data_IF_276372754075
#
_entry.id   IF_276372754075
#
_cell.length_a   1.000
_cell.length_b   1.000
_cell.length_c   1.000
_cell.angle_alpha   90.00
_cell.angle_beta   90.00
_cell.angle_gamma   90.00
#
_symmetry.space_group_name_H-M   'P 1'
#
loop_
_entity.id
_entity.type
_entity.pdbx_description
1 polymer ?
#
# COMPACT_ATOMS: atom_id res chain seq x y z
N UNK A 1 6.90 11.05 3.23
CA UNK A 1 6.35 10.06 2.30
C UNK A 1 4.76 9.21 2.69
N UNK A 2 4.46 8.52 3.95
CA UNK A 2 3.35 7.98 4.50
C UNK A 2 2.58 9.06 3.46
N UNK A 3 2.24 9.78 4.29
CA UNK A 3 0.88 11.38 3.37
C UNK A 3 0.78 11.11 2.32
N UNK A 4 1.54 10.98 1.31
CA UNK A 4 1.46 10.99 0.12
C UNK A 4 0.98 9.80 -0.15
N UNK A 5 1.02 8.61 0.36
CA UNK A 5 0.24 7.68 -0.21
C UNK A 5 -0.93 7.35 0.06
N UNK A 6 -1.22 8.21 2.05
CA UNK A 6 -2.29 7.75 2.20
C UNK A 6 -3.75 8.94 1.80
N UNK A 7 -3.02 9.70 0.55
CA UNK A 7 -3.73 10.72 -0.05
C UNK A 7 -4.33 9.97 -1.43
N UNK A 8 -3.28 8.55 -1.88
CA UNK A 8 -3.88 7.88 -2.97
C UNK A 8 -4.71 6.59 -2.63
N UNK A 9 -4.75 6.68 -1.34
CA UNK A 9 -5.93 5.49 -0.77
C UNK A 9 -6.86 6.22 -0.82
N UNK A 10 -6.97 7.61 -0.41
CA UNK A 10 -8.42 8.40 -0.46
C UNK A 10 -9.14 8.35 -1.75
N UNK A 11 -8.02 8.75 -2.48
CA UNK A 11 -8.57 9.36 -3.77
C UNK A 11 -9.55 7.33 -4.58
N UNK A 12 -8.82 6.49 -4.31
CA UNK A 12 -8.92 5.41 -4.90
C UNK A 12 -10.06 4.45 -4.05
N UNK A 13 -10.08 4.50 -3.04
CA UNK A 13 -10.81 4.08 -1.86
C UNK A 13 -11.77 4.62 -1.69
N UNK A 14 -11.96 5.74 -1.78
CA UNK A 14 -12.47 6.55 -0.71
C UNK A 14 -12.23 7.08 0.79
N UNK A 15 -10.88 6.14 1.53
CA UNK A 15 -10.82 6.64 2.48
C UNK A 15 -9.52 5.75 2.47
N UNK A 16 -8.74 6.56 3.92
CA UNK A 16 -7.45 6.09 4.09
C UNK A 16 -7.25 5.69 5.40
N UNK A 17 -6.21 4.90 5.78
CA UNK A 17 -5.68 4.99 7.11
C UNK A 17 -4.28 5.07 7.51
N UNK A 18 -4.32 5.89 8.75
CA UNK A 18 -3.56 6.20 9.22
C UNK A 18 -3.24 5.98 10.82
N UNK A 19 -2.35 5.50 11.42
CA UNK A 19 -1.98 4.96 12.97
C UNK A 19 -0.83 6.07 13.77
N UNK A 20 -1.65 6.44 14.35
CA UNK A 20 -0.81 7.92 15.22
C UNK A 20 -0.47 6.98 16.41
N UNK A 21 1.06 7.47 16.85
CA UNK A 21 1.08 6.99 17.89
C UNK A 21 2.22 7.89 18.41
N UNK A 22 3.34 7.51 19.81
CA UNK A 22 4.29 7.59 20.63
C UNK A 22 5.10 6.87 20.17
N UNK A 23 6.66 6.90 19.67
CA UNK A 23 8.08 6.23 19.72
C UNK A 23 8.55 6.35 21.11
N UNK A 24 8.51 5.73 21.86
CA UNK A 24 9.61 5.97 22.88
C UNK A 24 10.64 4.63 23.11
N UNK A 25 11.60 4.22 22.38
CA UNK A 25 13.07 3.73 22.48
C UNK A 25 13.69 4.02 23.59
N UNK A 26 14.49 3.04 24.93
CA UNK A 26 15.07 3.46 25.66
C UNK A 26 16.30 2.31 25.25
N UNK A 27 17.50 2.39 25.35
CA UNK A 27 18.51 1.66 25.00
C UNK A 27 19.78 1.51 25.95
N UNK A 28 19.88 0.62 26.57
CA UNK A 28 20.52 -0.14 27.53
C UNK A 28 22.26 0.37 26.98
N UNK A 29 22.99 1.40 27.42
CA UNK A 29 23.78 1.85 26.81
C UNK A 29 25.73 1.88 28.42
N UNK A 30 26.81 1.44 28.09
CA UNK A 30 27.52 1.10 28.73
C UNK A 30 28.19 2.38 29.25
N UNK A 31 28.07 3.11 30.54
CA UNK A 31 28.88 4.04 30.53
C UNK A 31 30.46 4.28 30.15
N UNK A 32 30.76 5.21 29.96
CA UNK A 32 32.25 5.76 29.56
C UNK A 32 33.00 5.67 30.74
N UNK A 33 34.31 5.84 31.43
CA UNK A 33 34.87 5.87 32.37
C UNK A 33 34.57 7.46 32.79
N UNK A 34 34.66 8.23 31.89
CA UNK A 34 35.03 9.88 32.27
C UNK A 34 33.01 9.98 32.31
N UNK A 35 32.11 9.43 32.06
CA UNK A 35 30.83 9.97 32.43
C UNK A 35 30.68 9.20 33.95
N UNK A 36 31.33 7.94 34.21
CA UNK A 36 31.20 7.75 35.41
C UNK A 36 32.14 8.17 36.56
N UNK A 37 33.02 8.51 36.21
CA UNK A 37 33.76 10.11 37.24
C UNK A 37 33.08 10.93 37.40
N UNK A 38 32.63 11.58 36.21
CA UNK A 38 31.19 13.12 36.36
C UNK A 38 30.43 12.44 37.37
N UNK A 39 29.98 11.25 37.20
CA UNK A 39 28.49 10.95 38.17
C UNK A 39 29.54 10.76 39.53
N UNK A 40 30.24 10.19 40.17
CA UNK A 40 30.91 10.04 41.22
C UNK A 40 31.18 11.35 42.00
N UNK A 41 32.08 12.29 41.23
CA UNK A 41 32.08 13.95 41.38
C UNK A 41 30.67 14.21 41.62
N UNK A 42 30.08 14.54 41.06
CA UNK A 42 28.16 14.84 41.73
C UNK A 42 27.75 14.06 42.92
N UNK A 43 28.13 13.03 42.95
CA UNK A 43 27.82 11.90 43.95
C UNK A 43 28.33 12.39 45.29
N UNK A 44 29.65 13.05 44.96
CA UNK A 44 30.63 13.18 46.17
C UNK A 44 30.11 14.59 46.50
N UNK A 45 29.94 15.37 45.58
CA UNK A 45 29.57 16.76 46.19
C UNK A 45 28.39 17.12 46.52
N UNK A 46 27.42 15.87 46.36
CA UNK A 46 25.79 15.87 46.98
C UNK A 46 25.90 15.21 49.07
N UNK A 47 27.04 14.29 48.83
CA UNK A 47 26.99 14.11 50.16
C UNK A 47 28.24 14.94 51.10
N UNK A 48 28.99 15.83 50.27
CA UNK A 48 29.72 16.91 50.96
C UNK A 48 28.74 17.73 51.72
N UNK A 49 27.53 18.18 50.39
CA UNK A 49 26.88 19.58 50.68
C UNK A 49 25.74 19.02 51.96
N UNK A 50 25.17 17.64 51.66
CA UNK A 50 24.68 17.22 52.96
C UNK A 50 25.36 16.98 54.21
N UNK A 51 26.80 16.53 54.33
CA UNK A 51 27.55 16.11 55.58
C UNK A 51 27.51 18.06 56.32
N UNK A 52 27.42 19.09 55.31
CA UNK A 52 27.56 20.52 55.58
C UNK A 52 26.67 20.69 56.50
N UNK A 53 25.01 20.55 55.84
CA UNK A 53 24.06 21.27 56.56
C UNK A 53 23.74 19.66 57.84
N UNK A 54 23.58 18.24 57.92
CA UNK A 54 23.27 17.51 58.91
C UNK A 54 25.07 17.10 59.38
N UNK A 55 25.68 17.42 60.48
CA UNK A 55 27.12 16.89 60.66
C UNK A 55 26.92 15.44 61.48
N UNK A 56 25.67 15.65 62.41
CA UNK A 56 25.33 14.41 62.82
C UNK A 56 24.45 13.14 61.80
N UNK A 57 24.09 13.32 61.01
CA UNK A 57 23.39 12.07 60.04
C UNK A 57 25.07 11.90 58.90
N UNK A 58 25.85 12.64 58.84
CA UNK A 58 26.57 12.39 58.06
C UNK A 58 28.07 11.48 58.49
N UNK A 59 27.84 10.94 59.64
CA UNK A 59 28.33 9.71 59.93
C UNK A 59 27.90 8.15 59.87
N UNK A 60 26.70 8.14 58.73
CA UNK A 60 26.24 7.32 58.42
C UNK A 60 26.02 7.26 56.95
N UNK A 61 26.58 8.33 56.49
CA UNK A 61 26.99 8.13 54.77
C UNK A 61 27.66 7.13 54.36
N UNK A 62 27.51 6.64 52.80
CA UNK A 62 28.81 5.61 52.33
C UNK A 62 29.96 5.93 52.09
N UNK A 63 31.06 5.44 52.32
CA UNK A 63 32.42 6.01 51.75
C UNK A 63 32.45 6.14 50.54
N UNK A 64 33.63 6.93 50.27
CA UNK A 64 33.94 7.32 48.65
C UNK A 64 34.35 5.84 47.93
N UNK A 65 35.12 4.94 48.59
CA UNK A 65 34.94 3.79 47.59
C UNK A 65 33.58 2.66 47.13
N UNK A 66 33.20 2.98 48.42
CA UNK A 66 31.17 2.29 48.27
C UNK A 66 30.52 3.18 47.09
N UNK A 67 30.67 4.68 47.18
CA UNK A 67 30.01 4.71 46.02
C UNK A 67 30.38 5.17 44.77
N UNK A 68 31.76 4.96 44.75
CA UNK A 68 32.51 4.30 43.71
C UNK A 68 31.91 2.90 42.79
N UNK A 69 31.85 2.37 44.09
CA UNK A 69 31.10 0.75 43.57
C UNK A 69 29.34 0.49 43.24
N UNK A 70 28.83 1.84 43.69
CA UNK A 70 27.59 2.01 43.58
C UNK A 70 27.29 2.51 42.64
N UNK A 71 28.14 2.84 41.71
CA UNK A 71 27.60 4.02 40.01
C UNK A 71 27.47 2.83 39.20
N UNK A 72 26.36 2.93 38.57
CA UNK A 72 25.79 1.88 37.42
C UNK A 72 26.70 2.22 36.75
N UNK A 73 26.87 0.99 35.72
CA UNK A 73 27.85 0.44 34.73
C UNK A 73 27.34 0.79 33.60
N UNK A 74 26.03 1.21 33.55
CA UNK A 74 24.91 1.07 32.45
C UNK A 74 24.26 2.05 32.84
N UNK A 75 23.90 2.50 31.79
CA UNK A 75 22.26 4.13 31.93
C UNK A 75 21.78 3.74 30.57
N UNK A 76 20.12 4.02 31.35
CA UNK A 76 19.27 4.02 29.89
C UNK A 76 19.22 5.54 29.25
N UNK A 77 19.79 5.10 27.89
CA UNK A 77 19.69 6.31 26.99
C UNK A 77 18.33 6.15 25.93
N UNK A 78 17.76 7.09 25.96
CA UNK A 78 16.37 7.61 25.14
C UNK A 78 16.97 7.60 23.91
N UNK A 79 16.51 6.62 22.56
CA UNK A 79 16.86 6.58 21.19
C UNK A 79 16.11 7.11 20.49
N UNK A 80 14.74 7.10 20.59
CA UNK A 80 13.54 7.73 19.85
C UNK A 80 12.87 7.98 21.04
N UNK A 81 12.13 9.37 21.18
CA UNK A 81 11.19 9.67 21.81
C UNK A 81 10.72 10.99 20.74
N UNK A 82 9.60 10.48 19.91
CA UNK A 82 8.99 11.18 18.73
C UNK A 82 7.50 10.75 18.35
N UNK A 83 6.40 11.75 18.08
CA UNK A 83 5.16 10.94 17.27
C UNK A 83 5.66 10.26 16.03
N UNK A 84 4.80 9.68 15.80
CA UNK A 84 5.24 8.53 14.48
C UNK A 84 3.81 8.48 13.76
N UNK A 85 3.61 9.04 13.04
CA UNK A 85 2.72 8.65 11.83
C UNK A 85 2.78 7.69 10.71
N UNK A 86 1.93 6.40 10.87
CA UNK A 86 2.53 5.27 9.52
C UNK A 86 1.08 5.09 8.57
N UNK A 87 1.26 5.08 7.33
CA UNK A 87 0.11 4.40 6.73
C UNK A 87 -0.15 2.93 6.79
N UNK A 88 -1.33 2.68 6.72
CA UNK A 88 -2.05 1.46 7.03
C UNK A 88 -2.33 1.35 5.51
N UNK A 89 -2.64 -0.11 5.15
CA UNK A 89 -3.05 0.01 3.63
C UNK A 89 -4.45 -0.51 4.43
N UNK A 90 -5.61 -0.30 3.43
CA UNK A 90 -7.12 -0.02 3.24
C UNK A 90 -7.51 -1.86 4.04
N UNK A 91 -6.55 -2.57 3.07
CA UNK A 91 -6.92 -4.12 3.17
C UNK A 91 -6.09 -4.55 4.70
N UNK A 92 -5.37 -3.88 4.89
CA UNK A 92 -4.61 -4.61 6.54
C UNK A 92 -5.34 -3.97 7.81
N UNK A 93 -6.64 -3.31 7.53
CA UNK A 93 -7.45 -2.93 8.93
C UNK A 93 -9.02 -3.68 8.59
N UNK A 94 -9.53 -3.92 9.54
CA UNK A 94 -10.68 -4.47 9.58
C UNK A 94 -11.56 -3.69 10.54
N UNK A 95 -12.93 -3.67 10.34
CA UNK A 95 -13.29 -2.81 11.38
C UNK A 95 -14.65 -3.52 11.51
N UNK A 96 -15.47 -3.57 12.78
CA UNK A 96 -16.71 -4.12 13.06
C UNK A 96 -18.29 -3.88 12.32
N UNK A 97 -18.28 -4.82 11.41
CA UNK A 97 -19.25 -5.12 9.74
C UNK A 97 -20.69 -4.14 10.42
N UNK A 98 -21.12 -4.07 11.88
CA UNK A 98 -21.90 -3.32 12.15
C UNK A 98 -22.07 -1.70 12.71
N UNK A 99 -20.66 -1.64 12.27
CA UNK A 99 -20.59 -0.10 12.69
C UNK A 99 -20.70 1.17 11.30
N UNK A 100 -21.18 2.29 11.59
CA UNK A 100 -21.24 2.82 10.41
C UNK A 100 -20.62 4.24 10.59
N UNK A 101 -19.85 4.45 11.65
CA UNK A 101 -19.14 5.29 11.97
C UNK A 101 -18.35 4.83 12.94
N UNK A 102 -16.73 5.59 12.88
CA UNK A 102 -15.57 5.11 13.69
C UNK A 102 -16.19 5.61 15.50
N UNK A 103 -16.99 6.00 15.87
CA UNK A 103 -17.78 5.90 16.82
C UNK A 103 -18.71 4.97 17.36
N UNK A 104 -19.36 4.21 16.65
CA UNK A 104 -19.74 3.35 16.43
C UNK A 104 -19.32 2.15 16.83
N UNK A 105 -17.87 1.88 16.44
CA UNK A 105 -17.01 0.58 16.28
C UNK A 105 -17.09 0.19 17.48
N UNK A 106 -17.17 -1.35 17.83
CA UNK A 106 -17.00 -2.20 18.94
C UNK A 106 -15.49 -2.41 18.91
N UNK A 107 -15.09 -2.71 17.63
CA UNK A 107 -13.74 -3.21 17.94
C UNK A 107 -12.71 -2.62 16.53
N UNK A 108 -11.29 -2.61 16.05
CA UNK A 108 -10.61 -2.51 14.58
C UNK A 108 -9.66 -4.08 14.70
N UNK A 109 -9.20 -4.18 14.37
CA UNK A 109 -8.41 -4.93 13.90
C UNK A 109 -7.16 -4.90 12.77
N UNK A 110 -6.37 -4.78 13.47
CA UNK A 110 -4.63 -4.54 12.24
C UNK A 110 -4.10 -5.70 11.86
N UNK A 111 -3.92 -5.89 10.71
CA UNK A 111 -3.42 -7.03 10.01
C UNK A 111 -1.70 -6.66 10.00
N UNK A 112 -1.02 -7.34 9.99
CA UNK A 112 0.65 -7.11 10.41
C UNK A 112 1.04 -8.23 10.05
N UNK A 113 1.94 -8.02 8.31
CA UNK A 113 3.18 -9.30 8.03
C UNK A 113 4.07 -9.27 8.66
N UNK A 114 4.94 -10.09 9.39
CA UNK A 114 6.14 -9.75 10.03
C UNK A 114 6.76 -11.26 9.69
N UNK A 115 8.51 -10.90 9.14
CA UNK A 115 9.17 -11.97 9.51
C UNK A 115 9.22 -13.57 10.64
N UNK A 116 9.02 -14.36 9.61
CA UNK A 116 8.89 -15.56 11.06
C UNK A 116 9.71 -15.66 12.21
N UNK A 117 11.32 -15.79 12.01
CA UNK A 117 11.82 -15.13 12.53
C UNK A 117 12.02 -14.05 13.78
N UNK A 118 11.82 -12.96 13.17
CA UNK A 118 11.58 -11.73 14.31
C UNK A 118 9.78 -12.09 14.90
N UNK A 119 9.37 -12.21 14.64
CA UNK A 119 8.02 -12.76 15.45
C UNK A 119 8.44 -13.82 16.43
N UNK A 120 9.31 -15.04 16.22
CA UNK A 120 9.42 -16.04 17.20
C UNK A 120 10.58 -15.65 18.21
N UNK A 121 11.47 -14.54 18.13
CA UNK A 121 12.60 -13.56 18.57
C UNK A 121 11.71 -12.37 19.45
N UNK A 122 10.85 -12.55 19.20
CA UNK A 122 9.75 -10.84 20.09
C UNK A 122 9.55 -11.22 20.92
N UNK A 123 10.36 -10.66 22.37
CA UNK A 123 9.88 -10.84 23.61
C UNK A 123 8.97 -10.48 24.47
N UNK A 124 8.25 -9.42 23.54
CA UNK A 124 7.19 -9.07 23.81
C UNK A 124 5.72 -10.17 23.72
N UNK A 125 6.03 -10.94 23.04
CA UNK A 125 5.29 -12.05 23.21
C UNK A 125 5.21 -13.04 23.93
N UNK A 126 4.00 -13.94 24.05
CA UNK A 126 4.37 -15.02 25.22
C UNK A 126 5.50 -16.30 25.12
N UNK A 127 5.92 -16.73 25.58
CA UNK A 127 7.13 -17.59 24.86
C UNK A 127 6.17 -19.08 24.21
N UNK A 128 5.49 -19.62 25.27
CA UNK A 128 5.11 -20.78 24.43
C UNK A 128 4.03 -20.39 23.49
N UNK A 129 3.00 -18.70 22.57
CA UNK A 129 2.64 -18.78 21.08
C UNK A 129 3.76 -18.41 20.35
N UNK A 130 4.78 -17.43 20.80
CA UNK A 130 5.45 -17.57 19.82
C UNK A 130 6.54 -18.80 19.15
N UNK A 131 6.58 -19.45 19.99
CA UNK A 131 7.59 -20.75 19.49
C UNK A 131 6.17 -21.57 18.80
N UNK A 132 5.15 -21.85 18.99
CA UNK A 132 4.22 -22.44 17.85
C UNK A 132 4.05 -21.68 16.80
N UNK A 133 4.25 -20.31 16.37
CA UNK A 133 4.57 -19.65 15.30
C UNK A 133 5.02 -20.87 14.17
N UNK A 134 3.82 -20.68 12.89
CA UNK A 134 4.01 -21.08 11.59
C UNK A 134 4.28 -20.04 10.60
N UNK A 135 4.44 -20.69 9.74
CA UNK A 135 4.49 -19.70 8.70
C UNK A 135 3.46 -19.73 7.60
N UNK A 136 2.47 -18.38 7.31
CA UNK A 136 1.53 -18.15 6.94
C UNK A 136 1.04 -18.18 5.35
N UNK A 137 0.54 -18.59 4.28
CA UNK A 137 -0.16 -18.45 3.05
C UNK A 137 -0.14 -16.91 3.06
N UNK A 138 0.52 -16.40 2.31
CA UNK A 138 0.12 -14.36 2.30
C UNK A 138 -0.82 -14.64 0.91
N UNK A 139 -2.26 -14.13 1.20
CA UNK A 139 -3.29 -13.80 0.34
C UNK A 139 -3.02 -12.56 -0.04
N UNK A 140 -2.77 -11.93 -1.27
CA UNK A 140 -2.93 -10.55 -1.49
C UNK A 140 -4.13 -10.11 -2.48
N UNK A 141 -4.96 -9.01 -2.75
CA UNK A 141 -6.04 -8.76 -3.17
C UNK A 141 -5.66 -8.68 -4.90
N UNK A 142 -6.10 -9.33 -5.75
CA UNK A 142 -6.04 -9.78 -7.21
C UNK A 142 -5.84 -8.52 -8.09
N UNK A 143 -5.52 -7.08 -7.73
CA UNK A 143 -5.63 -5.89 -8.31
C UNK A 143 -3.74 -5.66 -8.00
N UNK A 144 -3.28 -6.06 -6.73
CA UNK A 144 -1.58 -6.07 -6.94
C UNK A 144 -1.16 -7.01 -7.45
N UNK A 145 -1.58 -8.15 -7.89
CA UNK A 145 -0.94 -9.37 -8.46
C UNK A 145 0.20 -8.69 -9.92
N UNK A 146 -0.18 -8.31 -10.60
CA UNK A 146 0.88 -7.77 -11.88
C UNK A 146 1.74 -7.07 -11.48
N UNK A 147 2.02 -6.39 -10.24
CA UNK A 147 3.30 -5.03 -9.96
C UNK A 147 3.59 -6.01 -8.97
N UNK A 148 3.26 -7.26 -8.23
CA UNK A 148 3.57 -7.65 -7.14
C UNK A 148 4.15 -9.52 -7.32
N UNK A 149 3.97 -9.26 -8.67
CA UNK A 149 4.22 -11.33 -9.24
C UNK A 149 6.06 -11.02 -9.03
N UNK A 150 6.57 -9.68 -9.51
CA UNK A 150 8.34 -9.74 -9.42
C UNK A 150 8.85 -9.79 -7.64
N UNK A 151 7.78 -8.93 -6.94
CA UNK A 151 8.23 -8.63 -5.61
C UNK A 151 8.15 -10.19 -4.61
N UNK A 152 6.74 -11.20 -5.33
CA UNK A 152 6.51 -11.85 -4.35
C UNK A 152 7.67 -13.20 -4.48
N UNK A 153 8.21 -12.84 -5.69
CA UNK A 153 9.35 -14.23 -6.06
C UNK A 153 10.23 -14.01 -5.48
N UNK A 154 10.84 -12.43 -4.51
CA UNK A 154 11.54 -12.26 -3.84
C UNK A 154 11.14 -12.07 -2.31
N UNK A 155 9.94 -12.52 -2.29
CA UNK A 155 9.57 -12.64 -0.67
C UNK A 155 8.84 -13.74 -0.35
N UNK A 156 8.80 -15.00 -0.90
CA UNK A 156 9.15 -16.35 -1.14
C UNK A 156 10.29 -16.93 -0.35
N UNK A 157 11.22 -15.91 -0.23
CA UNK A 157 12.09 -16.76 0.08
C UNK A 157 12.52 -16.75 1.44
N UNK A 158 11.39 -15.91 2.40
CA UNK A 158 11.67 -15.73 3.78
C UNK A 158 10.01 -15.84 4.03
N UNK A 159 10.34 -17.23 5.44
CA UNK A 159 9.28 -17.66 6.05
C UNK A 159 8.50 -16.36 6.74
N UNK A 160 7.55 -16.23 5.85
CA UNK A 160 6.62 -14.99 7.32
C UNK A 160 5.24 -15.36 7.88
N UNK A 161 4.94 -14.69 9.04
CA UNK A 161 3.23 -15.34 9.56
C UNK A 161 2.68 -14.29 9.66
N UNK A 162 1.65 -13.99 9.47
CA UNK A 162 0.20 -12.79 9.76
C UNK A 162 -0.11 -12.61 10.78
N UNK A 163 0.10 -11.50 11.57
CA UNK A 163 -0.44 -11.16 13.57
C UNK A 163 -1.55 -10.09 13.21
N UNK A 164 -2.41 -10.33 14.04
CA UNK A 164 -3.75 -9.36 13.90
C UNK A 164 -3.38 -8.22 15.46
N UNK A 165 -3.23 -7.52 15.15
CA UNK A 165 -3.64 -5.92 16.60
C UNK A 165 -5.14 -6.20 16.56
N UNK A 166 -5.85 -6.64 17.45
CA UNK A 166 -7.06 -6.57 18.14
C UNK A 166 -7.28 -5.50 19.17
N UNK A 167 -7.81 -4.13 18.54
CA UNK A 167 -8.10 -3.20 19.54
C UNK A 167 -10.01 -3.48 20.24
N UNK A 168 -10.35 -3.78 21.09
CA UNK A 168 -11.32 -3.73 21.48
C UNK A 168 -11.87 -2.69 22.30
N UNK A 169 -12.63 -1.34 21.67
CA UNK A 169 -12.91 -0.20 22.00
C UNK A 169 -14.03 -0.25 23.08
N UNK A 170 -15.20 -1.87 23.62
CA UNK A 170 -15.88 -1.72 24.20
C UNK A 170 -15.18 -1.66 25.68
N UNK A 171 -13.93 -2.53 25.46
CA UNK A 171 -13.50 -3.10 27.04
C UNK A 171 -12.15 -2.06 26.94
N UNK A 172 -12.31 -1.49 25.83
CA UNK A 172 -11.20 -0.66 26.09
C UNK A 172 -9.29 -1.23 26.66
N UNK A 173 -9.20 -2.67 25.62
CA UNK A 173 -7.93 -3.49 25.73
C UNK A 173 -7.97 -3.81 24.11
N UNK A 174 -5.95 -4.28 24.09
CA UNK A 174 -5.31 -4.32 23.04
C UNK A 174 -5.23 -6.11 23.40
N UNK A 175 -5.24 -6.57 22.37
CA UNK A 175 -4.82 -8.04 22.37
C UNK A 175 -3.90 -8.32 20.87
N UNK A 176 -2.89 -9.19 21.03
CA UNK A 176 -1.83 -9.66 19.58
C UNK A 176 -2.45 -11.26 19.48
N UNK A 177 -2.98 -11.67 18.26
CA UNK A 177 -3.70 -12.67 17.97
C UNK A 177 -2.99 -12.98 16.33
N UNK A 178 -2.26 -14.54 16.68
CA UNK A 178 -1.46 -15.06 15.41
C UNK A 178 -2.57 -15.50 14.42
N UNK A 179 -2.25 -15.57 13.14
CA UNK A 179 -3.44 -16.07 12.34
C UNK A 179 -3.43 -17.90 12.30
N UNK A 180 -2.19 -18.45 12.30
CA UNK A 180 -1.85 -19.84 12.57
C UNK A 180 -1.83 -20.07 14.11
N UNK A 181 -2.77 -20.34 14.92
CA UNK A 181 -2.57 -20.38 16.15
C UNK A 181 -3.57 -20.02 17.37
N UNK A 182 -3.96 -21.47 18.38
CA UNK A 182 -4.85 -21.32 19.01
C UNK A 182 -4.88 -20.54 20.40
N UNK A 183 -3.65 -19.65 20.74
CA UNK A 183 -3.43 -18.81 21.48
C UNK A 183 -2.96 -17.45 20.84
N UNK A 184 -3.10 -16.49 22.38
CA UNK A 184 -2.92 -15.07 22.09
C UNK A 184 -1.40 -14.69 22.54
N UNK A 185 -0.69 -13.95 21.34
CA UNK A 185 0.80 -14.05 21.33
C UNK A 185 0.69 -12.65 22.44
N UNK A 186 0.43 -11.99 22.42
CA UNK A 186 -0.65 -10.56 23.85
C UNK A 186 -1.72 -10.91 24.14
N UNK A 187 -1.49 -11.12 25.22
CA UNK A 187 -3.23 -11.51 26.13
C UNK A 187 -3.81 -9.79 25.62
N UNK A 188 -5.18 -9.80 26.28
CA UNK A 188 -5.91 -8.36 26.51
C UNK A 188 -5.35 -7.95 27.67
N UNK A 189 -4.83 -6.61 27.09
CA UNK A 189 -3.81 -5.38 28.37
C UNK A 189 -4.79 -4.09 28.08
N UNK A 190 -4.57 -3.70 29.15
CA UNK A 190 -5.29 -2.17 28.65
C UNK A 190 -4.73 -1.32 27.64
N UNK A 191 -5.60 -0.61 27.00
CA UNK A 191 -5.34 0.72 25.81
C UNK A 191 -4.06 1.13 26.34
N UNK A 192 -3.01 0.92 25.27
CA UNK A 192 -1.38 2.11 25.69
C UNK A 192 -1.68 3.25 25.07
N UNK A 193 -2.82 3.36 24.82
CA UNK A 193 -3.11 4.71 23.60
C UNK A 193 -4.32 5.72 24.23
N UNK A 194 -3.89 7.01 25.16
CA UNK A 194 -4.54 8.21 26.18
C UNK A 194 -6.07 8.23 25.15
N UNK A 195 -6.31 8.07 23.63
CA UNK A 195 -7.42 8.43 23.12
C UNK A 195 -8.07 7.24 22.77
N UNK A 196 -7.91 5.97 23.20
CA UNK A 196 -8.53 4.53 22.84
C UNK A 196 -7.65 4.28 21.59
N UNK A 197 -8.01 4.18 20.37
CA UNK A 197 -7.54 3.65 19.47
C UNK A 197 -6.79 4.14 18.44
N UNK A 198 -5.50 3.96 17.71
CA UNK A 198 -4.55 4.85 17.43
C UNK A 198 -4.68 5.29 15.92
N UNK A 199 -5.79 4.67 15.74
CA UNK A 199 -6.17 4.65 13.67
C UNK A 199 -6.97 6.13 13.59
N UNK A 200 -6.92 6.76 12.50
CA UNK A 200 -6.94 7.96 11.91
C UNK A 200 -7.67 7.50 10.57
N UNK A 201 -8.76 7.86 10.41
CA UNK A 201 -9.25 7.44 9.21
C UNK A 201 -10.00 8.73 8.31
N UNK A 202 -9.30 9.31 6.96
CA UNK A 202 -9.89 9.87 6.33
C UNK A 202 -10.73 9.42 5.28
N UNK A 203 -11.96 10.21 4.91
CA UNK A 203 -13.35 9.83 4.58
C UNK A 203 -12.88 10.99 3.21
N UNK A 204 -13.51 10.67 2.08
CA UNK A 204 -13.74 10.93 0.89
C UNK A 204 -15.42 11.12 1.02
N UNK A 205 -16.17 10.67 -0.34
CA UNK A 205 -17.14 11.13 -0.33
C UNK A 205 -18.12 10.29 0.64
N UNK A 206 -18.44 10.78 1.73
CA UNK A 206 -19.74 10.07 2.98
C UNK A 206 -21.26 9.89 2.58
N UNK A 207 -21.11 8.42 2.46
CA UNK A 207 -22.54 7.68 2.29
C UNK A 207 -23.12 7.46 3.30
N UNK A 208 -24.36 7.90 3.68
CA UNK A 208 -25.80 8.21 5.19
C UNK A 208 -25.31 6.30 5.26
N UNK A 209 -25.34 6.20 6.31
CA UNK A 209 -26.05 4.21 7.06
C UNK A 209 -24.29 3.63 6.37
N UNK A 210 -23.18 4.02 5.66
CA UNK A 210 -22.61 3.58 5.17
C UNK A 210 -21.09 3.91 5.82
N UNK A 211 -20.01 2.52 6.08
CA UNK A 211 -19.08 2.99 7.00
C UNK A 211 -17.98 3.59 5.90
N UNK A 212 -18.05 3.23 5.02
CA UNK A 212 -16.65 2.85 3.75
C UNK A 212 -17.23 4.12 2.71
N UNK A 213 -16.37 5.40 2.63
CA UNK A 213 -17.38 6.03 1.75
C UNK A 213 -16.67 5.86 0.61
N UNK A 214 -17.84 6.56 -0.64
CA UNK A 214 -17.14 6.84 -1.90
C UNK A 214 -16.02 7.59 -2.52
N UNK A 215 -14.89 6.41 -3.01
CA UNK A 215 -14.25 7.17 -3.90
C UNK A 215 -14.63 7.69 -4.87
N UNK A 216 -13.12 8.78 -5.49
CA UNK A 216 -13.57 9.54 -6.73
C UNK A 216 -13.40 8.64 -7.87
N UNK A 217 -12.59 7.55 -8.05
CA UNK A 217 -12.50 6.86 -9.65
C UNK A 217 -13.71 6.09 -9.74
N UNK A 218 -14.71 5.87 -7.83
CA UNK A 218 -15.68 4.74 -8.32
C UNK A 218 -16.71 5.41 -9.05
N UNK A 219 -17.15 7.25 -9.24
CA UNK A 219 -18.06 8.05 -10.05
C UNK A 219 -17.57 7.65 -11.31
N UNK A 220 -16.05 7.70 -11.56
CA UNK A 220 -15.51 7.51 -13.50
C UNK A 220 -15.58 6.38 -13.62
N UNK A 221 -15.80 5.27 -12.92
CA UNK A 221 -15.89 3.44 -13.81
C UNK A 221 -17.07 3.30 -14.89
N UNK A 222 -18.04 3.92 -14.50
CA UNK A 222 -18.81 3.28 -15.90
C UNK A 222 -18.16 4.51 -17.38
N UNK A 223 -18.09 5.60 -16.94
CA UNK A 223 -17.27 6.47 -18.00
C UNK A 223 -16.58 5.56 -18.48
N UNK A 224 -15.39 5.18 -17.94
CA UNK A 224 -13.81 4.98 -18.11
C UNK A 224 -14.02 3.02 -19.17
N UNK A 225 -15.05 2.80 -18.82
CA UNK A 225 -15.54 1.28 -19.40
C UNK A 225 -16.03 1.91 -20.53
N UNK A 226 -17.13 2.65 -20.71
CA UNK A 226 -17.91 3.34 -21.83
C UNK A 226 -16.15 4.04 -22.82
N UNK A 227 -15.74 5.00 -22.39
CA UNK A 227 -14.71 5.29 -23.04
C UNK A 227 -14.11 4.07 -23.94
N UNK A 228 -13.54 2.48 -22.84
CA UNK A 228 -12.76 1.44 -23.19
C UNK A 228 -13.22 0.95 -24.27
N UNK A 229 -14.37 0.69 -24.31
CA UNK A 229 -15.75 0.05 -25.67
C UNK A 229 -15.28 0.69 -26.40
N UNK A 230 -15.78 2.10 -26.60
CA UNK A 230 -15.64 2.71 -27.60
C UNK A 230 -14.07 3.14 -28.25
N UNK A 231 -13.01 2.55 -27.65
CA UNK A 231 -11.62 2.55 -28.11
C UNK A 231 -11.27 1.46 -29.21
N UNK A 232 -11.93 0.23 -27.86
CA UNK A 232 -11.70 -1.50 -28.49
C UNK A 232 -12.30 -1.03 -30.37
N UNK A 233 -14.13 -0.26 -30.35
CA UNK A 233 -14.09 -0.79 -31.45
C UNK A 233 -13.59 0.16 -32.25
N UNK A 234 -13.00 1.05 -31.94
CA UNK A 234 -12.19 2.24 -33.04
C UNK A 234 -11.29 1.45 -33.29
N UNK A 235 -10.37 0.87 -32.40
CA UNK A 235 -8.82 0.15 -32.71
C UNK A 235 -9.70 -1.56 -33.87
N UNK A 236 -10.59 -2.71 -33.09
CA UNK A 236 -10.97 -2.78 -34.15
C UNK A 236 -11.80 -3.06 -35.37
N UNK A 237 -12.32 -1.56 -35.78
CA UNK A 237 -12.48 -1.22 -37.15
C UNK A 237 -11.38 -0.69 -37.80
N UNK A 238 -10.18 -0.10 -36.96
CA UNK A 238 -8.67 0.23 -38.06
C UNK A 238 -8.76 -0.98 -38.29
N UNK A 239 -8.64 -2.03 -37.80
CA UNK A 239 -7.83 -3.64 -38.14
C UNK A 239 -8.68 -3.78 -39.15
N UNK A 240 -10.01 -4.09 -39.24
CA UNK A 240 -10.68 -4.37 -40.44
C UNK A 240 -10.62 -3.67 -41.47
N UNK A 241 -10.27 -2.17 -41.66
CA UNK A 241 -10.01 -1.46 -42.78
C UNK A 241 -8.55 -1.90 -43.28
N UNK A 242 -7.51 -2.71 -42.45
CA UNK A 242 -5.94 -3.13 -42.71
C UNK A 242 -6.54 -3.82 -44.28
N UNK A 243 -5.63 -3.17 -45.51
CA UNK A 243 -6.40 -3.31 -47.07
C UNK A 243 -6.59 -4.74 -46.92
N UNK A 244 -7.98 -5.58 -46.78
CA UNK A 244 -8.18 -6.80 -47.26
C UNK A 244 -8.51 -6.78 -49.00
N UNK A 245 -8.13 -7.72 -49.58
CA UNK A 245 -7.99 -7.73 -50.90
C UNK A 245 -9.30 -8.87 -51.48
N UNK A 246 -10.09 -9.08 -52.21
CA UNK A 246 -10.58 -9.62 -52.53
C UNK A 246 -10.03 -10.18 -54.32
N UNK A 247 -9.64 -11.50 -54.43
CA UNK A 247 -8.86 -11.89 -56.21
C UNK A 247 -10.00 -13.23 -56.24
N UNK A 248 -9.57 -13.27 -57.59
CA UNK A 248 -10.21 -14.69 -57.85
C UNK A 248 -9.04 -15.53 -57.91
N UNK A 249 -9.55 -16.72 -57.12
CA UNK A 249 -8.35 -17.63 -56.81
C UNK A 249 -7.71 -18.55 -57.95
N UNK A 250 -8.49 -18.45 -59.37
CA UNK A 250 -7.85 -18.89 -60.56
C UNK A 250 -6.65 -18.21 -61.30
N UNK A 251 -7.09 -17.03 -60.86
CA UNK A 251 -6.34 -16.02 -61.34
C UNK A 251 -4.50 -15.87 -60.83
N UNK A 252 -4.06 -16.76 -59.90
CA UNK A 252 -3.06 -16.86 -59.06
C UNK A 252 -2.41 -18.17 -58.76
N UNK A 253 -0.95 -18.26 -59.32
CA UNK A 253 -0.87 -19.73 -58.88
C UNK A 253 0.00 -19.82 -57.64
N UNK A 254 0.54 -20.78 -57.40
CA UNK A 254 1.04 -20.55 -55.80
C UNK A 254 2.13 -19.60 -55.73
N UNK A 255 2.74 -18.82 -56.37
CA UNK A 255 3.81 -17.54 -55.94
C UNK A 255 3.23 -16.66 -56.39
N UNK A 256 2.32 -16.35 -56.84
CA UNK A 256 1.38 -15.30 -56.75
C UNK A 256 0.47 -14.83 -55.33
N UNK A 257 0.03 -15.79 -55.24
CA UNK A 257 -0.54 -16.00 -53.28
C UNK A 257 0.46 -15.77 -52.58
N UNK A 258 1.89 -16.18 -52.56
CA UNK A 258 2.82 -15.76 -51.50
C UNK A 258 3.61 -14.85 -52.06
N UNK A 259 3.00 -13.84 -52.97
CA UNK A 259 4.08 -12.42 -53.25
C UNK A 259 2.71 -11.25 -53.00
N UNK A 260 1.36 -12.18 -52.67
CA UNK A 260 0.15 -11.10 -52.49
C UNK A 260 0.33 -11.64 -50.61
N UNK A 261 0.73 -12.30 -49.91
CA UNK A 261 1.04 -12.47 -48.73
C UNK A 261 2.42 -12.08 -48.17
N UNK A 262 2.79 -11.87 -48.70
CA UNK A 262 4.26 -10.97 -47.98
C UNK A 262 4.04 -9.52 -48.04
N UNK A 263 4.91 -9.48 -46.91
CA UNK A 263 4.97 -8.01 -45.92
C UNK A 263 5.91 -7.14 -46.92
N UNK A 264 6.73 -7.64 -48.04
CA UNK A 264 7.72 -7.13 -48.53
C UNK A 264 7.03 -5.57 -49.73
N UNK A 265 7.68 -4.47 -49.18
CA UNK A 265 7.50 -4.03 -50.21
C UNK A 265 7.94 -3.63 -51.51
N UNK A 266 7.41 -3.41 -52.29
CA UNK A 266 7.53 -4.03 -54.20
C UNK A 266 8.08 -5.10 -54.59
N UNK A 267 7.26 -5.91 -54.05
CA UNK A 267 7.48 -7.43 -54.41
C UNK A 267 6.46 -7.34 -55.49
N UNK A 268 6.83 -8.16 -57.11
CA UNK A 268 6.22 -8.20 -58.19
C UNK A 268 5.18 -9.86 -58.01
N UNK A 269 3.97 -9.60 -58.04
CA UNK A 269 2.89 -10.45 -57.92
C UNK A 269 2.63 -10.67 -59.42
N UNK A 270 2.63 -12.18 -59.79
CA UNK A 270 2.60 -13.13 -60.95
C UNK A 270 1.14 -13.28 -61.15
N UNK A 271 0.41 -13.01 -62.54
CA UNK A 271 -1.09 -13.60 -62.56
C UNK A 271 -0.84 -14.00 -63.53
N UNK A 272 -1.68 -15.17 -63.44
CA UNK A 272 -1.44 -16.34 -64.50
C UNK A 272 -2.81 -16.39 -65.73
N UNK A 273 -3.86 -15.89 -65.09
CA UNK A 273 -4.74 -15.39 -65.96
C UNK A 273 -4.76 -14.35 -66.90
N UNK A 274 -4.42 -14.75 -68.51
CA UNK A 274 -4.19 -13.71 -69.33
C UNK A 274 -5.73 -13.09 -69.77
N UNK A 275 -6.76 -13.71 -69.52
CA UNK A 275 -8.37 -13.39 -70.64
C UNK A 275 -8.70 -12.19 -69.50
N UNK A 276 -8.23 -11.53 -68.51
CA UNK A 276 -9.27 -11.01 -67.12
C UNK A 276 -7.85 -9.31 -67.49
N UNK A 277 -9.01 -8.20 -67.48
CA UNK A 277 -7.87 -7.57 -67.22
C UNK A 277 -7.40 -7.13 -65.56
N UNK A 278 -6.02 -6.70 -65.71
CA UNK A 278 -5.49 -6.85 -63.80
C UNK A 278 -6.28 -6.00 -63.16
N UNK A 279 -7.07 -4.99 -63.38
CA UNK A 279 -7.56 -4.06 -62.50
C UNK A 279 -9.10 -5.10 -61.81
N UNK A 280 -9.48 -5.78 -62.64
CA UNK A 280 -10.57 -6.90 -62.05
C UNK A 280 -10.14 -8.15 -61.42
N UNK A 281 -8.48 -8.23 -61.42
CA UNK A 281 -8.43 -9.26 -60.61
C UNK A 281 -8.01 -9.40 -59.17
N UNK A 282 -7.45 -8.35 -58.95
CA UNK A 282 -7.67 -7.69 -57.63
C UNK A 282 -8.38 -6.69 -57.46
N UNK A 283 -9.66 -6.32 -56.64
CA UNK A 283 -10.62 -5.85 -56.18
C UNK A 283 -10.37 -5.30 -54.19
N UNK A 284 -9.84 -4.35 -53.95
CA UNK A 284 -10.09 -3.55 -52.94
C UNK A 284 -11.67 -3.95 -52.02
N UNK A 285 -11.92 -5.24 -51.03
CA UNK A 285 -12.77 -5.32 -50.35
C UNK A 285 -13.70 -3.85 -49.98
N UNK A 286 -15.11 -3.77 -50.53
CA UNK A 286 -15.15 -2.50 -50.11
C UNK A 286 -15.77 -2.17 -48.87
N UNK A 287 -15.71 -1.22 -48.71
CA UNK A 287 -15.30 -0.72 -47.13
C UNK A 287 -16.28 0.22 -46.37
N UNK A 288 -17.21 -0.04 -45.48
CA UNK A 288 -18.18 1.07 -44.94
C UNK A 288 -17.24 1.97 -43.93
N UNK A 289 -17.43 2.99 -43.92
CA UNK A 289 -16.40 4.11 -43.19
C UNK A 289 -17.11 3.77 -41.63
N UNK A 290 -16.32 3.93 -40.68
CA UNK A 290 -17.03 4.24 -39.67
C UNK A 290 -17.50 5.62 -39.34
N UNK A 291 -18.73 5.77 -38.81
CA UNK A 291 -19.43 6.76 -38.61
C UNK A 291 -18.23 7.82 -37.64
N UNK A 292 -18.40 9.26 -38.44
CA UNK A 292 -17.73 9.98 -37.63
C UNK A 292 -18.38 10.40 -36.19
N UNK A 293 -19.49 10.15 -36.35
CA UNK A 293 -20.27 10.16 -34.41
C UNK A 293 -19.20 9.40 -33.62
N UNK A 294 -18.36 8.26 -34.08
CA UNK A 294 -17.83 7.03 -32.86
C UNK A 294 -16.67 8.33 -32.47
N UNK A 295 -16.02 9.14 -33.05
CA UNK A 295 -15.11 9.70 -32.79
C UNK A 295 -15.15 11.36 -32.01
N UNK A 296 -16.22 11.40 -32.36
CA UNK A 296 -17.22 12.51 -31.20
C UNK A 296 -17.71 12.32 -30.04
N UNK A 297 -18.02 10.83 -29.84
CA UNK A 297 -18.21 9.86 -28.97
C UNK A 297 -17.23 9.80 -27.89
N UNK A 298 -16.30 9.46 -28.50
CA UNK A 298 -14.69 9.24 -27.52
C UNK A 298 -14.26 10.70 -27.08
N UNK A 299 -14.80 12.27 -27.62
CA UNK A 299 -14.21 13.34 -26.99
C UNK A 299 -15.63 13.87 -26.00
N UNK A 300 -16.64 13.35 -26.06
CA UNK A 300 -17.98 13.92 -25.62
C UNK A 300 -17.41 12.66 -23.53
N UNK A 301 -17.17 11.72 -23.92
CA UNK A 301 -17.09 10.85 -22.82
C UNK A 301 -16.14 11.49 -21.76
N UNK A 302 -14.90 12.03 -22.93
CA UNK A 302 -13.22 12.63 -22.02
C UNK A 302 -14.17 13.81 -21.52
N UNK A 303 -15.01 14.51 -22.00
CA UNK A 303 -15.60 15.61 -21.61
C UNK A 303 -16.39 15.44 -20.06
N UNK A 304 -16.72 14.46 -19.85
CA UNK A 304 -18.04 13.67 -19.22
C UNK A 304 -16.69 13.40 -18.15
N UNK A 305 -16.11 12.61 -17.69
CA UNK A 305 -15.12 12.09 -17.10
C UNK A 305 -14.39 13.22 -16.42
N UNK A 306 -13.74 14.02 -17.17
CA UNK A 306 -13.07 15.78 -16.86
C UNK A 306 -13.87 16.16 -15.77
N UNK A 307 -15.51 16.50 -16.25
CA UNK A 307 -16.91 16.95 -15.98
C UNK A 307 -17.05 16.53 -14.12
N UNK A 308 -17.37 15.28 -14.45
CA UNK A 308 -17.29 14.29 -13.17
C UNK A 308 -16.28 14.33 -12.10
N UNK A 309 -14.95 14.16 -12.42
CA UNK A 309 -13.33 14.27 -12.00
C UNK A 309 -13.54 15.40 -11.16
N UNK A 310 -14.01 16.97 -11.78
CA UNK A 310 -13.75 18.02 -11.19
C UNK A 310 -12.61 19.12 -12.00
N UNK A 311 -11.55 17.88 -12.31
CA UNK A 311 -10.38 18.31 -13.03
C UNK A 311 -10.45 19.53 -14.16
N UNK A 312 -10.68 20.71 -13.64
CA UNK A 312 -9.96 21.92 -14.46
C UNK A 312 -9.37 22.21 -15.29
N UNK A 313 -9.23 22.25 -16.66
CA UNK A 313 -8.22 22.70 -17.71
C UNK A 313 -7.20 23.50 -17.23
N UNK A 314 -7.25 24.05 -15.89
CA UNK A 314 -6.56 24.72 -15.51
C UNK A 314 -5.42 23.84 -14.82
N UNK A 315 -5.94 22.58 -14.14
CA UNK A 315 -5.19 21.76 -13.42
C UNK A 315 -4.30 21.04 -14.16
N UNK A 316 -4.76 20.91 -15.45
CA UNK A 316 -4.22 20.52 -16.73
C UNK A 316 -3.31 20.92 -17.32
N UNK A 317 -3.18 22.27 -16.57
CA UNK A 317 -1.94 22.89 -17.27
C UNK A 317 -1.98 23.57 -18.53
N UNK A 318 -3.49 23.61 -18.87
CA UNK A 318 -4.41 24.30 -20.32
C UNK A 318 -4.80 25.61 -19.76
N UNK A 319 -4.08 26.43 -20.72
CA UNK A 319 -4.81 27.89 -20.97
C UNK A 319 -6.71 27.92 -21.51
N UNK A 320 -7.36 28.02 -21.02
CA UNK A 320 -8.68 28.86 -21.45
C UNK A 320 -8.53 29.58 -22.62
N UNK A 321 -9.33 29.34 -24.11
CA UNK A 321 -9.20 30.15 -24.52
C UNK A 321 -10.57 31.32 -24.47
#
# INVERSE_FOLDING_TARGET
KPFRRAVKDFLIFGHSWTKVGWKFLEQERTLGEGERDEMLEDALGEADAFAAEDPIAAGGLPTDDEMAANIPQTAMMVVEDQPFVERISPFDIFVDPEATCMDDAKWIAQRIVRPLKEAQDDRRYRAAARRNLSADSLSYPMYAVSVRQQQEEYLDTEERCVVYEYYDITNNTLSVIPQSGDQFLIDPIAMPYAYGQPFVMMRNYDIPDYFYPMGDLEALESLQLELDKTRSQMMNARKRYARKYLYHERSFGPEGREALESDQDGRLVPVVDENKPLAETVVPMPQTPLSPEIYNMSEIVEGDINTVSGVSEYARGQMPE
#
